data_IF_349316573131
#
_entry.id   IF_349316573131
#
_cell.length_a   1.000
_cell.length_b   1.000
_cell.length_c   1.000
_cell.angle_alpha   90.00
_cell.angle_beta   90.00
_cell.angle_gamma   90.00
#
_symmetry.space_group_name_H-M   'P 1'
#
loop_
_entity.id
_entity.type
_entity.pdbx_description
1 polymer ?
#
# COMPACT_ATOMS: atom_id res chain seq x y z
N UNK A 1 -35.50 -40.15 33.00
CA UNK A 1 -35.80 -39.27 31.78
C UNK A 1 -35.11 -38.07 32.31
N UNK A 2 -34.28 -37.18 31.70
CA UNK A 2 -33.87 -35.87 31.70
C UNK A 2 -32.12 -35.86 31.94
N UNK A 3 -31.12 -35.97 31.13
CA UNK A 3 -29.72 -35.87 30.99
C UNK A 3 -29.61 -35.75 29.41
N UNK A 4 -29.74 -35.24 28.37
CA UNK A 4 -29.41 -35.63 27.11
C UNK A 4 -30.36 -34.55 26.09
N UNK A 5 -29.70 -33.29 26.57
CA UNK A 5 -29.72 -31.87 25.87
C UNK A 5 -28.95 -30.82 26.28
N UNK A 6 -27.82 -30.89 26.24
CA UNK A 6 -26.70 -29.99 26.45
C UNK A 6 -25.52 -29.97 26.16
N UNK A 7 -24.89 -30.60 25.06
CA UNK A 7 -23.53 -30.84 24.25
C UNK A 7 -23.50 -30.80 23.27
N UNK A 8 -24.19 -29.78 23.00
CA UNK A 8 -23.74 -29.15 21.08
C UNK A 8 -23.60 -27.86 20.63
N UNK A 9 -22.98 -26.80 21.72
CA UNK A 9 -23.11 -25.56 21.04
C UNK A 9 -21.57 -25.13 21.09
N UNK A 10 -20.34 -25.45 21.19
CA UNK A 10 -19.29 -25.35 21.75
C UNK A 10 -18.05 -25.89 20.87
N UNK A 11 -18.76 -26.28 19.74
CA UNK A 11 -17.73 -26.77 18.82
C UNK A 11 -17.62 -26.63 17.66
N UNK A 12 -18.47 -25.00 17.55
CA UNK A 12 -18.27 -24.73 16.08
C UNK A 12 -17.22 -23.12 15.98
N UNK A 13 -16.71 -23.00 17.37
CA UNK A 13 -15.92 -21.62 17.43
C UNK A 13 -14.36 -21.52 16.91
N UNK A 14 -13.67 -22.05 16.10
CA UNK A 14 -12.45 -22.28 15.53
C UNK A 14 -12.42 -22.22 14.20
N UNK A 15 -13.93 -22.67 13.72
CA UNK A 15 -13.78 -21.89 12.00
C UNK A 15 -13.44 -20.77 11.35
N UNK A 16 -13.22 -20.32 12.13
CA UNK A 16 -12.60 -18.51 12.20
C UNK A 16 -10.64 -18.85 12.31
N UNK A 17 -10.68 -20.15 11.29
CA UNK A 17 -9.51 -20.45 10.63
C UNK A 17 -9.38 -19.46 9.91
N UNK A 18 -7.88 -19.54 10.67
CA UNK A 18 -6.92 -18.12 10.07
C UNK A 18 -6.53 -19.29 8.39
N UNK A 19 -7.02 -19.09 7.29
CA UNK A 19 -6.38 -20.10 6.31
C UNK A 19 -5.48 -18.98 5.57
N UNK A 20 -4.18 -19.47 6.21
CA UNK A 20 -2.67 -19.98 5.98
C UNK A 20 -2.81 -21.02 5.23
N UNK A 21 -3.45 -20.32 3.73
CA UNK A 21 -3.01 -21.63 2.55
C UNK A 21 -1.97 -21.89 2.09
N UNK A 22 -1.25 -22.73 2.28
CA UNK A 22 -0.14 -23.05 1.61
C UNK A 22 0.07 -22.92 -0.02
N UNK A 23 1.09 -21.63 0.03
CA UNK A 23 1.22 -21.02 -1.68
C UNK A 23 -0.27 -20.74 -2.48
N UNK A 24 -0.86 -20.04 -2.21
CA UNK A 24 -1.85 -19.15 -2.46
C UNK A 24 -0.90 -18.07 -3.71
N UNK A 25 -1.40 -17.85 -5.06
CA UNK A 25 -0.80 -16.47 -5.64
C UNK A 25 -1.05 -15.36 -5.28
N UNK A 26 0.09 -14.53 -4.96
CA UNK A 26 -0.24 -13.18 -4.69
C UNK A 26 -1.24 -12.32 -5.58
N UNK A 27 -2.64 -11.59 -4.30
CA UNK A 27 -2.76 -10.50 -4.74
C UNK A 27 -2.38 -9.50 -3.57
N UNK A 28 -3.56 -8.23 -4.37
CA UNK A 28 -3.59 -7.06 -3.77
C UNK A 28 -3.86 -6.98 -2.11
N UNK A 29 -5.04 -8.19 -2.19
CA UNK A 29 -5.69 -8.15 -0.88
C UNK A 29 -4.74 -9.05 0.33
N UNK A 30 -3.83 -9.30 -0.08
CA UNK A 30 -2.58 -10.02 1.02
C UNK A 30 -1.71 -8.66 1.25
N UNK A 31 -1.99 -7.41 0.96
CA UNK A 31 -1.06 -6.15 1.90
C UNK A 31 -2.47 -5.74 2.70
N UNK A 32 -2.08 -5.66 4.15
CA UNK A 32 -2.97 -4.91 4.70
C UNK A 32 -2.51 -3.75 4.91
N UNK A 33 -3.29 -2.71 4.86
CA UNK A 33 -2.58 -1.15 5.28
C UNK A 33 -3.48 -0.32 6.09
N UNK A 34 -2.48 0.22 7.57
CA UNK A 34 -3.11 0.78 8.38
C UNK A 34 -2.86 2.37 8.49
N UNK A 35 -3.60 3.06 8.98
CA UNK A 35 -5.23 3.17 9.22
C UNK A 35 -5.61 3.13 7.39
N UNK A 36 -7.07 2.30 7.76
CA UNK A 36 -7.77 1.96 6.44
C UNK A 36 -7.97 3.56 6.07
N UNK A 37 -7.90 4.64 6.53
CA UNK A 37 -8.21 5.82 5.50
C UNK A 37 -6.82 6.62 6.11
N UNK A 38 -6.77 7.39 5.16
CA UNK A 38 -5.38 8.48 5.39
C UNK A 38 -5.83 9.98 5.05
N UNK A 39 -5.06 10.73 6.36
CA UNK A 39 -5.60 12.15 6.22
C UNK A 39 -4.88 12.55 5.33
N UNK A 40 -5.04 13.78 4.08
CA UNK A 40 -4.49 13.86 3.01
C UNK A 40 -3.29 14.98 3.88
N UNK A 41 -2.85 15.60 3.08
CA UNK A 41 -1.76 17.17 3.42
C UNK A 41 -0.71 16.51 4.57
N UNK A 42 -0.54 15.69 5.85
CA UNK A 42 0.31 15.75 6.79
C UNK A 42 1.03 14.17 6.56
N UNK A 43 2.39 14.38 7.10
CA UNK A 43 2.88 12.99 7.35
C UNK A 43 2.10 12.31 8.58
N UNK A 44 1.96 11.01 8.18
CA UNK A 44 1.75 10.08 9.40
C UNK A 44 2.48 8.54 9.08
N UNK A 45 1.89 8.15 10.55
CA UNK A 45 2.55 6.77 10.38
C UNK A 45 1.47 5.87 9.86
N UNK A 46 2.44 4.86 8.55
CA UNK A 46 1.18 4.13 7.89
C UNK A 46 2.03 2.76 7.88
N UNK A 47 1.40 1.68 8.56
CA UNK A 47 1.78 0.34 8.65
C UNK A 47 1.16 -0.46 7.48
N UNK A 48 2.37 -1.57 6.88
CA UNK A 48 1.69 -2.37 6.10
C UNK A 48 2.08 -3.40 6.53
N UNK A 49 1.18 -4.23 6.46
CA UNK A 49 1.22 -6.11 6.81
C UNK A 49 0.47 -6.99 6.16
N UNK A 50 1.39 -7.48 6.11
CA UNK A 50 1.10 -9.27 4.97
C UNK A 50 1.33 -10.11 5.45
N UNK A 51 0.48 -11.39 4.96
CA UNK A 51 0.16 -12.98 5.50
C UNK A 51 1.44 -13.91 4.01
N UNK A 52 2.32 -12.68 3.57
CA UNK A 52 2.75 -13.61 1.79
C UNK A 52 4.26 -12.94 2.36
N UNK A 53 5.22 -12.88 1.47
CA UNK A 53 6.48 -12.87 1.17
C UNK A 53 6.55 -11.80 -0.07
N UNK A 54 6.31 -10.48 0.14
CA UNK A 54 5.84 -9.24 -1.43
C UNK A 54 7.46 -8.38 -0.91
N UNK A 55 7.31 -7.22 -2.12
CA UNK A 55 7.93 -6.13 -2.38
C UNK A 55 6.53 -4.94 -2.70
N UNK A 56 6.72 -3.99 -1.78
CA UNK A 56 5.92 -2.77 -1.86
C UNK A 56 6.53 -1.86 -2.62
N UNK A 57 5.88 -1.68 -3.81
CA UNK A 57 6.71 -0.06 -4.17
C UNK A 57 5.21 0.92 -3.56
N UNK A 58 6.11 2.09 -2.84
CA UNK A 58 5.33 3.04 -2.35
C UNK A 58 5.75 4.62 -3.00
N UNK A 59 4.77 4.76 -3.99
CA UNK A 59 5.36 5.79 -5.27
C UNK A 59 4.77 7.64 -4.49
N UNK A 60 5.22 7.78 -2.70
CA UNK A 60 4.47 9.01 -2.16
C UNK A 60 6.08 9.58 -1.58
N UNK A 61 5.66 10.70 -1.10
CA UNK A 61 7.21 11.33 -0.37
C UNK A 61 7.09 10.55 1.22
N UNK A 62 8.50 10.08 1.58
CA UNK A 62 8.28 8.98 2.44
C UNK A 62 9.31 9.62 3.53
N UNK A 63 9.56 9.65 5.15
CA UNK A 63 10.16 10.47 5.97
C UNK A 63 11.11 8.80 6.43
N UNK A 64 11.94 8.81 6.43
CA UNK A 64 13.26 8.12 6.79
C UNK A 64 12.78 8.39 8.32
N UNK A 65 12.31 7.21 9.12
CA UNK A 65 12.57 7.56 10.59
C UNK A 65 13.37 7.57 11.47
N UNK A 66 14.76 7.04 11.14
CA UNK A 66 16.44 6.79 11.18
C UNK A 66 16.82 8.23 11.06
N UNK A 67 16.71 8.53 10.35
CA UNK A 67 17.50 9.91 9.18
C UNK A 67 16.38 11.28 9.66
N UNK A 68 15.23 11.03 9.46
CA UNK A 68 14.29 12.35 9.28
C UNK A 68 14.77 12.87 7.89
N UNK A 69 15.06 12.19 6.75
CA UNK A 69 15.17 12.63 5.85
C UNK A 69 13.93 12.61 4.58
N UNK A 70 13.27 13.26 3.85
CA UNK A 70 12.31 13.17 3.06
C UNK A 70 13.22 12.51 1.45
N UNK A 71 12.07 11.53 1.01
CA UNK A 71 13.01 11.05 -0.05
C UNK A 71 11.10 10.91 -0.94
N UNK A 72 11.24 10.81 -2.00
CA UNK A 72 10.52 10.91 -3.03
C UNK A 72 10.34 9.12 -3.77
N UNK A 73 9.59 7.98 -2.95
CA UNK A 73 8.78 6.50 -3.23
C UNK A 73 10.22 5.95 -2.34
N UNK A 74 9.83 5.04 -2.30
CA UNK A 74 10.55 3.72 -1.79
C UNK A 74 10.00 2.19 -2.02
N UNK A 75 11.00 1.43 -2.01
CA UNK A 75 10.26 -0.34 -1.76
C UNK A 75 10.70 -0.40 -0.93
N UNK A 76 9.73 -1.43 -0.04
CA UNK A 76 9.44 -2.08 0.80
C UNK A 76 9.22 -3.55 1.12
N UNK A 77 10.54 -4.00 1.56
CA UNK A 77 10.34 -5.90 1.58
C UNK A 77 9.33 -6.37 2.90
N UNK A 78 8.54 -6.79 2.73
CA UNK A 78 7.80 -7.94 3.84
C UNK A 78 8.03 -9.46 3.63
N UNK A 79 8.66 -9.67 4.84
CA UNK A 79 8.48 -11.34 4.46
C UNK A 79 6.69 -11.64 5.57
N UNK A 80 6.33 -13.00 5.22
CA UNK A 80 5.30 -13.57 5.48
C UNK A 80 5.15 -13.38 7.22
N UNK A 81 4.17 -12.88 7.69
CA UNK A 81 3.95 -12.36 8.74
C UNK A 81 4.23 -11.12 9.29
N UNK A 82 5.32 -10.31 8.40
CA UNK A 82 5.97 -9.30 8.79
C UNK A 82 4.82 -7.86 8.41
N UNK A 83 5.64 -6.75 9.12
CA UNK A 83 4.96 -5.39 9.40
C UNK A 83 6.34 -4.55 9.12
N UNK A 84 5.83 -3.24 8.54
CA UNK A 84 6.59 -2.19 7.94
C UNK A 84 6.08 -1.03 8.69
N UNK A 85 6.21 -0.07 9.35
CA UNK A 85 5.73 1.43 9.84
C UNK A 85 6.88 2.38 9.05
N UNK A 86 5.85 3.15 8.32
CA UNK A 86 6.82 4.20 7.37
C UNK A 86 5.50 5.76 7.43
N UNK A 87 6.45 6.35 7.67
CA UNK A 87 5.75 8.03 8.14
C UNK A 87 5.92 8.52 6.58
N UNK A 88 4.23 8.59 5.86
CA UNK A 88 4.02 9.04 4.70
C UNK A 88 3.12 10.13 4.47
N UNK A 89 2.91 10.92 3.38
CA UNK A 89 2.73 12.28 3.39
C UNK A 89 2.04 11.82 2.59
N UNK A 90 0.19 11.51 2.58
CA UNK A 90 -0.89 11.42 1.89
C UNK A 90 -0.97 12.83 0.98
N UNK A 91 -1.11 12.73 -0.53
CA UNK A 91 -1.39 13.82 -1.08
C UNK A 91 -2.90 14.83 -0.57
N UNK A 92 -2.20 16.31 -0.86
CA UNK A 92 -3.52 16.96 -0.49
C UNK A 92 -4.72 17.07 -1.20
N UNK A 93 -4.62 16.48 -2.41
CA UNK A 93 -6.05 16.98 -3.38
C UNK A 93 -6.15 15.48 -4.11
N UNK A 94 -6.13 14.28 -3.47
CA UNK A 94 -6.51 12.68 -4.00
C UNK A 94 -7.37 12.30 -2.95
N UNK A 95 -8.47 11.47 -3.52
CA UNK A 95 -9.42 10.44 -2.61
C UNK A 95 -9.23 9.45 -2.40
N UNK A 96 -7.66 8.73 -3.14
CA UNK A 96 -7.03 7.39 -3.10
C UNK A 96 -5.55 7.81 -3.07
N UNK A 97 -4.74 6.94 -2.43
CA UNK A 97 -3.70 6.76 -2.83
C UNK A 97 -3.26 5.20 -3.34
N UNK A 98 -2.34 4.66 -4.39
CA UNK A 98 -2.09 3.92 -4.79
C UNK A 98 -0.98 3.15 -4.42
N UNK A 99 -0.43 1.94 -4.01
CA UNK A 99 0.54 1.07 -3.81
C UNK A 99 0.69 -0.22 -4.93
N UNK A 100 1.71 -0.36 -5.25
CA UNK A 100 2.11 -1.34 -6.12
C UNK A 100 2.41 -2.27 -5.57
N UNK A 101 2.15 -3.85 -5.82
CA UNK A 101 2.61 -5.20 -4.65
C UNK A 101 2.85 -5.32 -5.86
N UNK A 102 4.06 -6.69 -5.47
CA UNK A 102 5.21 -7.75 -6.75
C UNK A 102 5.44 -8.75 -5.38
N UNK A 103 6.22 -9.80 -6.22
CA UNK A 103 6.73 -10.70 -5.56
C UNK A 103 8.10 -10.45 -4.91
N UNK A 104 8.34 -11.07 -3.58
CA UNK A 104 9.53 -10.99 -2.88
C UNK A 104 10.98 -10.61 -3.77
N UNK A 105 11.62 -9.29 -3.12
CA UNK A 105 12.95 -9.07 -3.48
C UNK A 105 12.75 -8.36 -5.06
N UNK A 106 11.56 -7.98 -5.44
CA UNK A 106 11.64 -7.02 -6.78
C UNK A 106 12.29 -6.00 -6.73
N UNK A 107 12.88 -5.52 -7.99
CA UNK A 107 14.05 -4.26 -8.58
C UNK A 107 13.00 -3.62 -9.38
N UNK A 108 12.33 -4.05 -10.39
CA UNK A 108 12.01 -3.06 -11.63
C UNK A 108 10.12 -3.52 -11.46
N UNK A 109 9.77 -1.81 -11.46
CA UNK A 109 8.51 -1.54 -11.70
C UNK A 109 7.50 -0.51 -12.27
N UNK A 110 6.86 -1.04 -12.92
CA UNK A 110 5.94 0.00 -14.20
C UNK A 110 5.41 1.39 -13.18
N UNK A 111 5.89 2.40 -13.49
CA UNK A 111 4.83 3.07 -13.32
C UNK A 111 4.61 4.50 -14.32
N UNK A 112 3.54 5.05 -13.83
CA UNK A 112 2.95 6.50 -14.71
C UNK A 112 4.27 7.09 -14.85
N UNK A 113 2.93 7.61 -16.26
CA UNK A 113 3.91 9.18 -16.70
C UNK A 113 3.67 10.43 -15.63
N UNK A 114 4.90 10.85 -16.08
CA UNK A 114 4.71 12.53 -14.79
C UNK A 114 3.70 13.49 -14.96
N UNK A 115 2.47 13.15 -15.92
CA UNK A 115 1.62 13.86 -16.66
C UNK A 115 0.29 13.22 -16.33
N UNK A 116 0.26 12.17 -16.23
CA UNK A 116 -0.55 11.10 -15.32
C UNK A 116 -0.89 11.03 -14.15
N UNK A 117 -2.20 10.87 -13.98
CA UNK A 117 -2.59 10.21 -12.68
C UNK A 117 -2.71 8.34 -12.29
N UNK A 118 -1.98 8.19 -10.94
CA UNK A 118 -2.45 7.21 -10.58
C UNK A 118 -3.69 6.08 -11.19
N UNK A 119 -4.57 6.78 -10.62
CA UNK A 119 -5.93 6.43 -11.41
C UNK A 119 -6.36 5.84 -12.64
N UNK A 120 -5.64 7.03 -13.69
CA UNK A 120 -5.73 7.09 -14.94
C UNK A 120 -4.73 6.12 -15.46
N UNK A 121 -3.78 5.76 -14.99
CA UNK A 121 -2.29 4.74 -15.31
C UNK A 121 -3.11 3.50 -15.16
N UNK A 122 -3.72 3.22 -13.85
CA UNK A 122 -4.66 1.88 -13.49
C UNK A 122 -5.55 1.65 -14.73
N UNK A 123 -6.44 2.92 -14.92
CA UNK A 123 -7.75 2.63 -16.35
C UNK A 123 -6.87 2.30 -17.39
N UNK A 124 -5.75 2.41 -17.71
CA UNK A 124 -5.24 2.31 -18.86
C UNK A 124 -4.85 0.92 -19.03
N UNK A 125 -4.83 0.56 -18.20
CA UNK A 125 -3.77 -1.31 -17.84
C UNK A 125 -2.37 -0.80 -18.28
N UNK A 126 -2.07 0.00 -16.84
CA UNK A 126 -0.30 -0.02 -16.56
C UNK A 126 -0.01 -1.31 -15.83
N UNK A 127 -0.81 -1.50 -14.88
CA UNK A 127 -0.50 -2.61 -14.18
C UNK A 127 -0.24 -3.55 -14.67
N UNK A 128 -0.18 -4.08 -15.98
CA UNK A 128 0.16 -5.18 -16.81
C UNK A 128 1.70 -5.05 -17.14
N UNK A 129 2.25 -3.65 -17.03
CA UNK A 129 3.20 -3.70 -16.67
C UNK A 129 4.32 -3.64 -18.34
N UNK A 130 3.36 -3.79 -19.23
CA UNK A 130 3.50 -4.10 -20.78
C UNK A 130 4.04 -2.53 -21.50
N UNK A 131 3.78 -1.52 -20.88
CA UNK A 131 3.79 0.10 -21.40
C UNK A 131 4.30 1.15 -20.69
N UNK A 132 4.57 1.90 -21.08
CA UNK A 132 4.91 3.20 -20.35
C UNK A 132 6.47 3.15 -19.67
N UNK A 133 6.19 3.93 -18.67
CA UNK A 133 7.83 4.80 -17.61
C UNK A 133 8.04 3.23 -16.81
N UNK A 134 9.19 3.35 -16.76
CA UNK A 134 10.02 2.30 -15.30
C UNK A 134 10.72 2.64 -14.62
N UNK A 135 10.74 2.15 -13.40
CA UNK A 135 11.58 2.63 -12.07
C UNK A 135 12.76 1.13 -11.57
N UNK A 136 14.05 1.09 -11.40
CA UNK A 136 14.66 0.05 -10.46
C UNK A 136 14.78 0.90 -9.37
N UNK A 137 14.64 -0.11 -8.47
CA UNK A 137 15.01 -0.22 -7.00
C UNK A 137 16.57 0.03 -6.81
N UNK A 138 17.55 0.82 -6.05
CA UNK A 138 18.53 1.02 -5.63
C UNK A 138 18.48 0.77 -4.13
N UNK A 139 19.17 0.07 -3.94
CA UNK A 139 19.57 -0.27 -2.55
C UNK A 139 20.43 0.37 -1.76
N UNK A 140 19.74 1.54 -0.98
CA UNK A 140 20.69 1.87 -0.33
C UNK A 140 21.04 1.61 0.93
N UNK A 141 22.25 2.62 1.45
CA UNK A 141 23.00 2.00 3.14
C UNK A 141 22.60 3.15 3.87
N UNK A 142 21.09 3.38 3.65
CA UNK A 142 20.09 4.06 4.52
C UNK A 142 19.29 3.24 4.78
N UNK A 143 18.13 3.46 5.94
CA UNK A 143 16.39 2.78 6.15
C UNK A 143 15.43 2.30 5.05
N UNK A 144 15.91 3.14 4.26
CA UNK A 144 14.70 3.24 2.77
C UNK A 144 15.21 2.87 1.68
N UNK A 145 14.74 2.08 0.83
CA UNK A 145 15.81 2.19 -0.57
C UNK A 145 15.68 3.54 -1.54
N UNK A 146 15.81 3.58 -2.77
CA UNK A 146 16.22 4.59 -3.44
C UNK A 146 15.77 4.10 -4.90
N UNK A 147 15.16 4.78 -5.97
CA UNK A 147 14.78 4.61 -6.98
C UNK A 147 15.44 5.28 -8.26
N UNK A 148 16.09 4.52 -9.66
CA UNK A 148 16.52 4.97 -10.47
C UNK A 148 15.54 4.89 -11.72
N UNK A 149 15.66 5.78 -12.60
CA UNK A 149 15.35 5.55 -14.19
C UNK A 149 15.51 3.90 -15.04
N UNK A 150 14.24 3.06 -15.09
CA UNK A 150 14.51 2.08 -15.73
C UNK A 150 14.32 2.31 -17.16
N UNK A 151 14.41 1.25 -18.25
CA UNK A 151 13.92 1.13 -19.13
C UNK A 151 13.26 -0.54 -19.11
N UNK A 152 13.19 -1.68 -18.03
CA UNK A 152 12.47 -2.54 -17.89
C UNK A 152 11.86 -2.36 -16.46
N UNK A 153 10.43 -2.62 -17.10
CA UNK A 153 9.06 -2.83 -16.28
C UNK A 153 9.12 -3.67 -15.04
N UNK A 154 9.71 -4.73 -15.27
CA UNK A 154 9.61 -5.72 -14.37
C UNK A 154 8.28 -6.81 -14.27
N UNK A 155 7.34 -6.72 -15.19
CA UNK A 155 6.40 -7.48 -15.69
C UNK A 155 5.08 -6.60 -15.07
N UNK A 156 3.93 -7.54 -14.87
CA UNK A 156 3.20 -7.15 -14.32
C UNK A 156 2.74 -6.84 -12.50
N UNK A 157 2.19 -6.05 -11.86
CA UNK A 157 1.77 -5.66 -10.31
C UNK A 157 0.42 -5.71 -10.05
N UNK A 158 0.50 -6.05 -8.93
CA UNK A 158 -0.96 -5.69 -8.52
C UNK A 158 -1.01 -4.24 -7.72
N UNK A 159 -2.48 -3.48 -7.61
CA UNK A 159 -2.61 -2.57 -6.82
C UNK A 159 -3.57 -2.34 -5.70
N UNK A 160 -2.63 -1.75 -4.72
CA UNK A 160 -2.89 -1.70 -3.58
C UNK A 160 -3.94 -0.08 -3.37
N UNK A 161 -4.87 0.00 -3.69
CA UNK A 161 -5.54 1.50 -3.21
C UNK A 161 -5.84 1.33 -1.47
N UNK A 162 -5.51 2.97 -0.99
CA UNK A 162 -6.39 3.50 0.14
C UNK A 162 -6.98 4.24 0.28
N UNK A 163 -8.04 4.59 1.16
CA UNK A 163 -8.86 6.13 0.80
C UNK A 163 -8.16 7.04 1.57
N UNK A 164 -8.06 8.25 1.35
CA UNK A 164 -7.93 9.41 1.49
C UNK A 164 -9.35 10.52 2.08
N UNK A 165 -8.73 11.04 2.78
CA UNK A 165 -9.99 12.06 3.29
C UNK A 165 -8.96 13.57 4.06
N UNK A 166 -9.73 14.50 3.12
CA UNK A 166 -9.39 15.68 3.76
C UNK A 166 -9.57 16.21 5.47
N UNK A 167 -9.09 16.60 5.91
CA UNK A 167 -9.31 17.35 6.88
C UNK A 167 -9.70 18.65 6.31
N UNK A 168 -10.55 19.25 7.17
CA UNK A 168 -11.63 20.28 6.61
C UNK A 168 -12.05 20.98 8.20
N UNK A 169 -11.58 22.07 8.53
CA UNK A 169 -11.71 23.03 9.56
C UNK A 169 -13.47 23.85 9.49
N UNK A 170 -13.55 24.09 7.63
CA UNK A 170 -14.60 24.34 7.42
C UNK A 170 -15.77 23.88 6.98
N UNK A 171 -16.95 24.11 6.98
CA UNK A 171 -18.35 23.00 6.42
C UNK A 171 -17.91 23.64 4.55
N UNK A 172 -18.51 22.44 4.07
CA UNK A 172 -18.91 22.59 2.74
C UNK A 172 -19.56 23.73 1.92
N UNK A 173 -20.72 24.07 3.09
CA UNK A 173 -21.45 25.16 2.84
C UNK A 173 -20.98 26.34 3.09
N UNK A 174 -19.59 26.73 3.88
CA UNK A 174 -18.91 27.96 4.20
C UNK A 174 -18.09 27.76 3.09
N UNK A 175 -18.00 26.94 1.89
CA UNK A 175 -16.92 26.85 1.16
C UNK A 175 -15.31 26.33 1.41
N UNK A 176 -15.74 25.39 2.39
CA UNK A 176 -14.45 24.32 2.76
C UNK A 176 -13.83 23.66 1.79
N UNK A 177 -14.46 23.39 0.67
CA UNK A 177 -14.09 22.67 -0.65
C UNK A 177 -12.86 23.16 -0.99
N UNK A 178 -12.43 24.37 -1.39
CA UNK A 178 -12.04 25.71 -1.93
C UNK A 178 -10.42 25.93 -0.47
N UNK A 179 -11.08 26.14 0.57
CA UNK A 179 -10.03 26.25 1.48
C UNK A 179 -8.58 25.16 2.09
N UNK A 180 -7.44 25.55 1.47
CA UNK A 180 -6.24 25.02 1.90
C UNK A 180 -6.36 25.50 3.37
N UNK A 181 -5.82 25.27 4.23
CA UNK A 181 -5.01 25.29 5.30
C UNK A 181 -3.43 25.49 5.31
#
# INVERSE_FOLDING_TARGET
MRAALMVFVIVSAPLSGCMSGEGGSLSEEDLDVGPDELVSGHFQSVSLESGHDMSVYVPYLVRDPITGFIQNSTVIDIERGGSFSLDLLSPPRVSMLFMLVGEHGRTNWPVREENQSWGSWLENGGDSGDWGSAVARVYGNGSLDTLNSSKDRGGPVFVKTVQTVRDSTTSVDDGGFHSSE
#
